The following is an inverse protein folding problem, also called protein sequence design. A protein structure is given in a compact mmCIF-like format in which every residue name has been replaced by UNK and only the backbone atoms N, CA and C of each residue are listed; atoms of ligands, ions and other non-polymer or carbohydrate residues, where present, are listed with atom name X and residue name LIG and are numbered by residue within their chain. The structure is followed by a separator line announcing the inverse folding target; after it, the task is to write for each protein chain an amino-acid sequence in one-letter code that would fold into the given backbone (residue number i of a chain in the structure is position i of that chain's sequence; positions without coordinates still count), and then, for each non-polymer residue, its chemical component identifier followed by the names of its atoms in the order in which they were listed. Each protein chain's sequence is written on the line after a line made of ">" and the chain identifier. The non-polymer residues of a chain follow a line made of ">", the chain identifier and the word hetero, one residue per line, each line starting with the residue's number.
data_IF_357912972990
#
_entry.id   IF_357912972990
#
_cell.length_a   1.000
_cell.length_b   1.000
_cell.length_c   1.000
_cell.angle_alpha   90.00
_cell.angle_beta   90.00
_cell.angle_gamma   90.00
#
_symmetry.space_group_name_H-M   'P 1'
#
loop_
_entity.id
_entity.type
_entity.pdbx_description
1 polymer ?
#
# COMPACT_ATOMS: atom_id res chain seq x y z
N UNK A 1 12.27 44.33 -18.09
CA UNK A 1 11.29 43.39 -18.16
C UNK A 1 10.44 42.86 -17.38
N UNK A 2 8.86 43.25 -17.41
CA UNK A 2 8.23 43.12 -15.78
C UNK A 2 8.43 41.40 -16.07
N UNK A 3 8.56 40.82 -14.40
CA UNK A 3 8.62 39.53 -14.30
C UNK A 3 7.40 39.03 -13.98
N UNK A 4 6.43 38.73 -14.38
CA UNK A 4 4.62 38.32 -14.08
C UNK A 4 5.25 37.04 -12.89
N UNK A 5 4.78 37.58 -11.98
CA UNK A 5 4.56 36.54 -10.62
C UNK A 5 3.38 35.38 -10.91
N UNK A 6 3.90 34.06 -10.63
CA UNK A 6 3.13 33.10 -11.23
C UNK A 6 2.11 32.91 -10.40
N UNK A 7 1.29 32.32 -10.57
CA UNK A 7 -0.38 32.14 -9.74
C UNK A 7 0.10 31.48 -8.13
N UNK A 8 1.29 30.89 -8.49
CA UNK A 8 1.75 29.88 -7.58
C UNK A 8 2.95 30.48 -6.26
N UNK A 9 3.48 31.92 -6.60
CA UNK A 9 4.33 32.47 -6.02
C UNK A 9 3.10 33.40 -5.38
N UNK A 10 2.11 34.22 -6.30
CA UNK A 10 1.22 35.38 -5.90
C UNK A 10 0.29 34.54 -4.77
N UNK A 11 0.13 33.03 -4.37
CA UNK A 11 -0.57 32.33 -3.68
C UNK A 11 0.24 32.10 -2.25
N UNK A 12 1.63 31.98 -2.20
CA UNK A 12 2.29 31.55 -1.72
C UNK A 12 2.56 33.11 -0.99
N UNK A 13 2.66 33.89 -1.17
CA UNK A 13 3.14 35.36 -0.95
C UNK A 13 2.00 36.10 0.29
N UNK A 14 0.64 36.10 -0.54
CA UNK A 14 -0.31 36.20 -0.07
C UNK A 14 -0.81 35.41 1.36
N UNK A 15 -0.34 34.35 1.41
CA UNK A 15 -0.36 33.13 2.50
C UNK A 15 0.33 33.40 3.60
N UNK A 16 1.71 34.00 3.61
CA UNK A 16 2.41 34.76 4.18
C UNK A 16 2.23 35.79 4.56
N UNK A 17 1.70 37.02 3.78
CA UNK A 17 1.14 37.91 4.42
C UNK A 17 0.15 38.17 5.05
N UNK A 18 -0.78 36.81 5.28
CA UNK A 18 -1.88 36.75 6.14
C UNK A 18 -1.60 35.67 7.39
N UNK A 19 0.13 35.42 7.46
CA UNK A 19 0.24 34.91 8.99
C UNK A 19 -0.06 33.42 8.68
N UNK A 20 -0.58 32.54 8.01
CA UNK A 20 -0.83 31.06 7.78
C UNK A 20 0.25 30.42 8.21
N UNK A 21 1.51 31.10 8.15
CA UNK A 21 3.32 29.77 8.45
C UNK A 21 3.11 30.35 9.83
N UNK A 22 2.56 31.40 10.54
CA UNK A 22 3.60 31.85 12.16
C UNK A 22 3.27 31.22 13.37
N UNK A 23 2.54 30.23 13.56
CA UNK A 23 1.74 29.33 13.89
C UNK A 23 2.17 27.75 13.53
N UNK A 24 2.97 27.56 12.61
CA UNK A 24 2.61 26.20 12.59
C UNK A 24 3.11 25.20 13.40
N UNK A 25 2.63 23.78 14.02
CA UNK A 25 2.96 22.82 14.67
C UNK A 25 4.19 22.56 14.44
N UNK A 26 5.30 22.77 15.44
CA UNK A 26 6.63 22.46 14.83
C UNK A 26 7.58 23.27 14.86
N UNK A 27 7.21 24.48 14.68
CA UNK A 27 7.68 25.61 14.40
C UNK A 27 8.44 25.60 15.50
N UNK A 28 10.13 26.28 15.14
CA UNK A 28 11.31 26.14 16.05
C UNK A 28 11.51 24.69 16.98
N UNK A 29 10.88 23.84 17.44
CA UNK A 29 11.02 22.40 17.88
C UNK A 29 12.53 21.86 16.78
N UNK A 30 13.24 21.08 17.26
CA UNK A 30 14.39 20.34 16.70
C UNK A 30 13.48 19.35 15.92
N UNK A 31 13.90 19.21 14.68
CA UNK A 31 13.75 18.34 13.48
C UNK A 31 13.99 16.76 14.11
N UNK A 32 13.29 16.14 14.28
CA UNK A 32 13.46 14.21 14.80
C UNK A 32 13.72 13.72 13.03
N UNK A 33 15.26 13.92 12.85
CA UNK A 33 15.54 12.75 11.60
C UNK A 33 16.16 11.37 11.85
N UNK A 34 15.83 11.04 12.68
CA UNK A 34 16.27 9.50 12.82
C UNK A 34 16.50 8.75 11.78
N UNK A 35 15.71 8.26 10.90
CA UNK A 35 15.03 7.79 10.03
C UNK A 35 15.38 8.69 8.15
N UNK A 36 16.19 9.16 8.93
CA UNK A 36 16.91 10.30 7.28
C UNK A 36 17.53 9.42 6.21
N UNK A 37 18.20 8.23 6.56
CA UNK A 37 19.00 7.77 5.38
C UNK A 37 17.91 6.80 4.76
N UNK A 38 16.71 6.56 4.83
CA UNK A 38 15.88 5.86 3.79
C UNK A 38 14.66 7.09 3.49
N UNK A 39 15.36 7.03 1.38
CA UNK A 39 14.61 8.21 0.94
C UNK A 39 13.26 8.60 1.49
N UNK A 40 12.23 7.60 1.43
CA UNK A 40 11.08 7.23 1.91
C UNK A 40 10.66 7.81 3.22
N UNK A 41 11.53 7.89 3.80
CA UNK A 41 11.38 8.79 5.47
C UNK A 41 10.26 9.03 5.83
N UNK A 42 10.02 10.78 5.51
CA UNK A 42 8.68 11.26 4.95
C UNK A 42 7.44 10.94 4.86
N UNK A 43 7.35 9.70 3.55
CA UNK A 43 6.63 9.16 3.46
C UNK A 43 5.84 7.98 4.25
N UNK A 44 6.49 7.51 5.01
CA UNK A 44 6.48 6.39 6.11
C UNK A 44 6.28 7.19 7.23
N UNK A 45 6.61 7.98 7.94
CA UNK A 45 6.29 9.43 8.83
C UNK A 45 4.50 9.79 8.98
N UNK A 46 4.37 10.21 7.46
CA UNK A 46 3.18 11.00 7.17
C UNK A 46 2.06 9.63 7.17
N UNK A 47 2.29 8.27 6.91
CA UNK A 47 1.22 7.37 7.04
C UNK A 47 0.99 6.74 8.38
N UNK A 48 2.31 6.89 9.04
CA UNK A 48 1.95 6.87 10.76
C UNK A 48 1.38 7.91 11.40
N UNK A 49 1.51 9.42 11.11
CA UNK A 49 1.21 10.57 11.90
C UNK A 49 -0.35 10.59 11.56
N UNK A 50 -0.97 10.23 10.41
CA UNK A 50 -2.09 10.40 10.06
C UNK A 50 -3.09 9.13 10.14
N UNK A 51 -2.04 7.92 10.39
CA UNK A 51 -3.21 7.00 10.71
C UNK A 51 -3.69 6.29 9.11
N UNK A 52 -2.83 6.56 7.83
CA UNK A 52 -3.41 6.27 6.51
C UNK A 52 -2.99 4.54 6.69
N UNK A 53 -3.88 3.83 5.76
CA UNK A 53 -3.42 2.76 5.56
C UNK A 53 -2.28 2.35 4.43
N UNK A 54 -1.68 1.62 5.15
CA UNK A 54 -0.06 1.50 4.69
C UNK A 54 -0.37 0.42 3.68
N UNK A 55 -1.25 -0.40 3.58
CA UNK A 55 -1.36 -1.58 2.88
C UNK A 55 -1.21 -1.26 0.92
N UNK A 56 -1.42 0.07 0.76
CA UNK A 56 -0.93 0.12 -0.71
C UNK A 56 0.35 0.67 -0.91
N UNK A 57 1.18 0.75 0.03
CA UNK A 57 2.88 0.93 -0.14
C UNK A 57 3.36 -0.48 0.04
N UNK A 58 2.55 -1.58 0.42
CA UNK A 58 3.81 -2.59 0.81
C UNK A 58 3.66 -3.35 -0.78
N UNK A 59 4.80 -3.72 -0.99
CA UNK A 59 5.49 -4.84 -1.96
C UNK A 59 4.86 -6.04 -2.49
N UNK A 60 4.28 -6.23 -3.71
CA UNK A 60 2.88 -7.01 -4.12
C UNK A 60 3.35 -8.50 -3.66
N UNK A 61 4.55 -8.97 -3.66
CA UNK A 61 4.62 -10.39 -2.46
C UNK A 61 3.76 -10.10 -0.85
N UNK A 62 3.90 -9.05 -0.04
CA UNK A 62 3.61 -9.02 1.15
C UNK A 62 1.64 -8.99 0.83
N UNK A 63 0.71 -8.23 -0.08
CA UNK A 63 -0.06 -7.95 -0.10
C UNK A 63 -0.92 -9.52 -0.64
N UNK A 64 -0.21 -10.28 -1.06
CA UNK A 64 -0.74 -11.42 -1.90
C UNK A 64 -0.58 -12.32 -0.90
N UNK A 65 0.80 -12.29 0.25
CA UNK A 65 0.37 -12.96 1.63
C UNK A 65 -0.41 -12.60 2.09
N UNK A 66 -0.77 -11.47 2.51
CA UNK A 66 -1.98 -11.34 3.30
C UNK A 66 -3.46 -11.39 2.80
N UNK A 67 -3.37 -11.60 1.44
CA UNK A 67 -5.06 -11.80 0.92
C UNK A 67 -4.71 -13.36 1.15
N UNK A 68 -3.90 -14.02 0.65
CA UNK A 68 -3.85 -15.65 0.97
C UNK A 68 -4.49 -15.86 2.47
N UNK A 69 -4.09 -15.38 3.55
CA UNK A 69 -4.20 -15.35 4.85
C UNK A 69 -5.52 -15.45 5.38
N UNK A 70 -6.50 -14.56 4.15
CA UNK A 70 -7.83 -14.51 4.46
C UNK A 70 -8.67 -15.70 3.82
N UNK A 71 -8.30 -16.16 3.16
CA UNK A 71 -8.68 -17.50 2.22
C UNK A 71 -8.65 -18.60 3.30
N UNK A 72 -10.28 -19.22 3.94
CA UNK A 72 -11.26 -18.93 2.77
C UNK A 72 -12.45 -18.05 2.98
N UNK A 73 -12.39 -17.43 4.36
CA UNK A 73 -12.83 -16.59 5.28
C UNK A 73 -13.21 -15.56 4.02
N UNK A 74 -12.63 -14.67 3.42
CA UNK A 74 -13.16 -13.45 2.86
C UNK A 74 -13.65 -13.73 1.55
N UNK A 75 -13.75 -15.22 1.12
CA UNK A 75 -14.59 -16.07 -0.01
C UNK A 75 -16.10 -16.28 0.86
N UNK A 76 -16.30 -16.10 1.88
CA UNK A 76 -17.85 -16.62 2.76
C UNK A 76 -19.17 -15.93 1.82
N UNK A 77 -19.01 -15.12 1.15
CA UNK A 77 -20.07 -14.15 0.78
C UNK A 77 -20.16 -14.57 -0.31
N UNK A 78 -19.21 -15.03 -1.51
CA UNK A 78 -19.30 -15.99 -2.42
C UNK A 78 -20.81 -17.30 -2.57
N UNK A 79 -21.99 -16.89 -3.12
CA UNK A 79 -22.75 -17.96 -3.68
C UNK A 79 -21.75 -18.76 -4.63
N UNK A 80 -21.38 -18.48 -5.51
CA UNK A 80 -20.98 -19.55 -6.70
C UNK A 80 -19.92 -19.98 -6.36
N UNK A 81 -19.42 -21.30 -6.56
CA UNK A 81 -18.32 -22.01 -6.68
C UNK A 81 -17.53 -21.57 -7.59
N UNK A 82 -18.27 -21.41 -8.79
CA UNK A 82 -17.48 -20.55 -10.51
C UNK A 82 -16.62 -19.30 -10.21
N UNK A 83 -17.38 -19.13 -9.84
CA UNK A 83 -16.57 -17.89 -9.74
C UNK A 83 -15.80 -17.20 -8.09
N UNK A 84 -16.02 -18.66 -7.34
CA UNK A 84 -14.46 -18.67 -6.29
C UNK A 84 -13.33 -19.01 -7.37
N UNK A 85 -13.54 -20.37 -7.93
CA UNK A 85 -12.72 -21.10 -8.88
C UNK A 85 -11.38 -20.17 -9.43
N UNK A 86 -12.39 -18.65 -10.22
CA UNK A 86 -11.74 -17.66 -10.75
C UNK A 86 -11.23 -16.45 -10.21
N UNK A 87 -11.72 -16.43 -9.09
CA UNK A 87 -10.91 -15.65 -8.12
C UNK A 87 -9.43 -16.45 -7.65
N UNK A 88 -9.90 -17.34 -7.05
CA UNK A 88 -8.44 -18.47 -6.68
C UNK A 88 -7.16 -18.33 -7.59
N UNK A 89 -8.03 -18.58 -9.31
CA UNK A 89 -7.04 -19.05 -10.25
C UNK A 89 -6.48 -17.77 -10.33
N UNK A 90 -6.87 -16.69 -10.35
CA UNK A 90 -6.70 -15.05 -10.95
C UNK A 90 -5.50 -14.42 -9.67
N UNK A 91 -5.59 -14.88 -8.68
CA UNK A 91 -5.03 -14.83 -7.29
C UNK A 91 -3.64 -15.61 -7.82
N UNK A 92 -3.69 -16.81 -8.06
CA UNK A 92 -2.44 -17.32 -8.34
C UNK A 92 -1.66 -17.28 -9.40
N UNK A 93 -2.90 -16.49 -10.79
CA UNK A 93 -1.76 -15.58 -11.73
C UNK A 93 -1.03 -14.40 -11.10
N UNK A 94 -1.69 -13.45 -10.53
CA UNK A 94 -1.04 -12.43 -9.92
C UNK A 94 0.11 -12.61 -8.69
N UNK A 95 0.07 -14.00 -8.43
CA UNK A 95 1.76 -14.54 -7.70
C UNK A 95 2.25 -14.85 -8.41
N UNK A 96 2.28 -15.50 -9.61
CA UNK A 96 3.65 -15.86 -10.88
C UNK A 96 3.94 -14.26 -11.14
N UNK A 97 3.04 -13.27 -11.61
CA UNK A 97 3.19 -12.26 -12.30
C UNK A 97 4.50 -11.29 -10.97
N UNK A 98 4.03 -11.07 -9.63
CA UNK A 98 4.62 -10.44 -8.82
C UNK A 98 6.35 -11.43 -8.35
N UNK A 99 6.14 -12.47 -8.71
CA UNK A 99 7.54 -13.54 -8.79
C UNK A 99 8.32 -13.22 -9.77
N UNK A 100 7.53 -12.97 -11.30
CA UNK A 100 8.27 -12.56 -12.25
C UNK A 100 9.12 -11.49 -12.14
N UNK A 101 8.37 -9.96 -11.22
CA UNK A 101 8.63 -8.91 -11.17
C UNK A 101 9.60 -8.59 -9.65
N UNK A 102 9.21 -9.63 -8.92
CA UNK A 102 10.66 -9.37 -8.03
C UNK A 102 12.19 -9.86 -8.70
N UNK A 103 11.84 -10.80 -9.50
CA UNK A 103 13.41 -10.59 -10.82
C UNK A 103 13.95 -9.74 -11.28
N UNK A 104 12.89 -9.08 -11.65
CA UNK A 104 13.49 -7.81 -12.44
C UNK A 104 14.15 -6.71 -11.17
N UNK A 105 13.24 -6.81 -10.46
CA UNK A 105 13.60 -5.84 -9.81
C UNK A 105 14.58 -5.48 -8.45
N UNK A 106 15.40 -6.92 -8.67
CA UNK A 106 16.46 -6.97 -7.79
C UNK A 106 16.07 -6.89 -6.33
N UNK A 107 14.46 -7.00 -5.80
CA UNK A 107 14.22 -7.71 -4.47
C UNK A 107 14.92 -8.41 -4.33
N UNK A 108 14.89 -8.90 -2.83
CA UNK A 108 15.44 -9.49 -1.82
C UNK A 108 14.71 -11.28 -2.38
N UNK A 109 15.35 -12.02 -2.03
CA UNK A 109 14.58 -13.13 -2.50
C UNK A 109 13.61 -13.73 -1.63
N UNK A 110 13.94 -13.49 -0.13
CA UNK A 110 13.17 -13.59 1.01
C UNK A 110 11.57 -13.14 0.75
N UNK A 111 10.81 -12.67 0.17
CA UNK A 111 9.81 -11.56 0.45
C UNK A 111 8.87 -12.80 -0.84
N UNK A 112 8.47 -13.71 -0.92
CA UNK A 112 7.90 -14.36 -1.74
C UNK A 112 6.43 -14.90 -1.15
N UNK A 113 5.29 -14.72 -2.49
CA UNK A 113 4.06 -15.27 -1.27
C UNK A 113 3.84 -16.55 -2.71
N UNK A 114 3.42 -17.27 -2.23
CA UNK A 114 2.60 -18.64 -2.53
C UNK A 114 1.27 -18.80 -3.54
N UNK A 115 1.48 -19.53 -4.44
CA UNK A 115 -0.08 -19.89 -4.73
C UNK A 115 -1.04 -20.75 -4.40
N UNK A 116 -1.82 -20.78 -4.05
CA UNK A 116 -2.56 -21.92 -3.18
C UNK A 116 -3.32 -23.09 -3.80
N UNK A 117 -3.50 -23.82 -3.61
CA UNK A 117 -4.42 -25.28 -4.14
C UNK A 117 -5.50 -24.57 -3.90
N UNK A 118 -6.38 -24.77 -5.11
CA UNK A 118 -7.72 -24.26 -5.44
C UNK A 118 -8.45 -25.24 -4.93
N UNK A 119 -8.83 -26.21 -5.57
CA UNK A 119 -9.69 -27.40 -4.49
C UNK A 119 -9.64 -27.63 -3.09
N UNK A 120 -8.37 -27.43 -2.86
CA UNK A 120 -8.28 -27.28 -0.99
C UNK A 120 -9.29 -26.41 -0.54
N UNK A 121 -9.19 -25.06 -1.06
CA UNK A 121 -9.32 -23.59 -0.71
C UNK A 121 -11.37 -23.75 -0.61
N UNK A 122 -11.44 -24.19 -1.56
CA UNK A 122 -12.84 -24.60 -2.07
C UNK A 122 -13.31 -25.50 -1.14
N UNK A 123 -12.97 -26.47 -0.75
CA UNK A 123 -13.20 -27.72 0.37
C UNK A 123 -13.12 -27.13 1.21
N UNK A 124 -12.57 -26.12 1.95
CA UNK A 124 -12.48 -25.75 2.97
C UNK A 124 -13.98 -24.53 3.25
N UNK A 125 -14.05 -23.57 2.08
CA UNK A 125 -15.26 -22.72 1.93
C UNK A 125 -16.34 -23.80 1.67
N UNK A 126 -16.51 -24.52 1.36
CA UNK A 126 -18.08 -25.40 1.29
C UNK A 126 -18.02 -25.78 2.37
N UNK A 127 -16.82 -26.10 3.40
CA UNK A 127 -16.78 -26.33 5.36
C UNK A 127 -17.47 -24.86 5.60
N UNK A 128 -17.28 -23.73 5.41
CA UNK A 128 -17.70 -22.67 6.45
C UNK A 128 -18.79 -22.09 6.11
N UNK A 129 -19.44 -22.99 5.04
CA UNK A 129 -21.09 -22.65 4.24
C UNK A 129 -22.00 -23.55 5.27
N UNK A 130 -21.75 -24.59 5.61
CA UNK A 130 -22.69 -25.73 6.22
C UNK A 130 -22.56 -25.42 7.92
#
# INVERSE_FOLDING_TARGET
>A
MRRFESRVERMIREATERGEFDNLPGAGKPLDLTDSDDPDWWVKRKIREENLDSSALLPAPLLLRREAQDFPESLRHIADEDAVRDILVEFNRRVREAHLASRQMALPHSVVAHTVDVDDVIRRWRALRR
#
